data_IF_314428403322
#
_entry.id   IF_314428403322
#
_cell.length_a   1.000
_cell.length_b   1.000
_cell.length_c   1.000
_cell.angle_alpha   90.00
_cell.angle_beta   90.00
_cell.angle_gamma   90.00
#
_symmetry.space_group_name_H-M   'P 1'
#
loop_
_entity.id
_entity.type
_entity.pdbx_description
1 polymer ?
#
# COMPACT_ATOMS: atom_id res chain seq x y z
N UNK A 1 6.74 0.45 7.70
CA UNK A 1 5.60 1.40 7.56
C UNK A 1 6.33 2.99 6.59
N UNK A 2 5.69 2.89 5.26
CA UNK A 2 5.74 4.35 4.47
C UNK A 2 5.29 5.28 5.02
N UNK A 3 6.09 6.36 5.40
CA UNK A 3 5.52 7.57 5.85
C UNK A 3 5.07 8.07 4.61
N UNK A 4 4.57 7.54 3.59
CA UNK A 4 4.04 8.73 2.09
C UNK A 4 3.37 7.96 2.08
N UNK A 5 2.06 7.70 2.29
CA UNK A 5 1.02 7.54 2.09
C UNK A 5 0.11 8.56 2.24
N UNK A 6 -0.58 9.23 1.49
CA UNK A 6 -1.69 10.52 1.04
C UNK A 6 -2.15 10.90 3.06
N UNK A 7 -2.38 9.28 3.05
CA UNK A 7 -3.26 9.60 4.74
C UNK A 7 -2.28 10.28 5.24
N UNK A 8 -0.80 9.51 5.92
CA UNK A 8 0.19 9.88 6.76
C UNK A 8 0.66 10.79 6.83
N UNK A 9 0.95 11.51 5.54
CA UNK A 9 1.03 13.16 4.54
C UNK A 9 0.45 14.16 5.56
N UNK A 10 -0.67 13.99 5.89
CA UNK A 10 -2.06 15.11 5.84
C UNK A 10 -2.56 15.67 4.68
N UNK A 11 -2.46 14.96 3.63
CA UNK A 11 -3.38 15.69 2.37
C UNK A 11 -4.21 14.30 1.99
N UNK A 12 -4.80 14.43 1.18
CA UNK A 12 -6.18 13.78 0.51
C UNK A 12 -5.96 13.30 -0.46
N UNK A 13 -4.78 13.72 -1.09
CA UNK A 13 -4.43 13.68 -2.53
C UNK A 13 -3.95 12.26 -3.10
N UNK A 14 -4.36 11.98 -4.02
CA UNK A 14 -4.04 10.58 -4.54
C UNK A 14 -2.46 10.73 -5.05
N UNK A 15 -1.49 9.96 -5.34
CA UNK A 15 -0.47 9.69 -4.89
C UNK A 15 0.25 10.50 -6.77
N UNK A 16 0.98 11.54 -7.13
CA UNK A 16 1.24 12.07 -7.91
C UNK A 16 2.11 11.26 -8.62
N UNK A 17 2.44 10.12 -8.64
CA UNK A 17 3.17 9.00 -9.44
C UNK A 17 2.12 8.06 -9.57
N UNK A 18 1.13 7.85 -9.18
CA UNK A 18 0.29 6.64 -9.78
C UNK A 18 -0.49 7.76 -10.73
N UNK A 19 -0.75 8.96 -10.66
CA UNK A 19 -1.35 9.69 -11.40
C UNK A 19 -0.30 9.87 -12.51
N UNK A 20 1.02 10.02 -12.93
CA UNK A 20 1.73 10.44 -13.44
C UNK A 20 1.77 8.94 -14.71
N UNK A 21 1.24 7.73 -13.88
CA UNK A 21 1.34 6.48 -14.47
C UNK A 21 -0.58 6.16 -15.13
N UNK A 22 -1.21 7.36 -15.11
CA UNK A 22 -2.53 6.98 -15.64
C UNK A 22 -3.23 6.11 -14.57
N UNK A 23 -3.32 6.28 -13.69
CA UNK A 23 -3.75 5.32 -12.77
C UNK A 23 -5.22 6.43 -12.35
N UNK A 24 -6.33 5.30 -11.73
CA UNK A 24 -7.24 6.72 -12.11
C UNK A 24 -7.15 7.35 -10.48
N UNK A 25 -7.96 8.10 -10.31
CA UNK A 25 -8.03 9.32 -9.02
C UNK A 25 -8.30 7.97 -7.49
N UNK A 26 -9.36 7.43 -7.94
CA UNK A 26 -10.04 6.36 -7.07
C UNK A 26 -9.11 5.35 -6.67
N UNK A 27 -8.92 4.82 -7.88
CA UNK A 27 -7.48 3.38 -7.67
C UNK A 27 -6.32 3.74 -7.31
N UNK A 28 -5.98 5.00 -7.03
CA UNK A 28 -4.69 5.77 -7.00
C UNK A 28 -5.15 5.95 -5.13
N UNK A 29 -6.28 6.35 -4.88
CA UNK A 29 -6.61 6.61 -3.04
C UNK A 29 -6.38 5.06 -2.13
N UNK A 30 -6.73 3.82 -3.36
CA UNK A 30 -7.18 2.92 -2.74
C UNK A 30 -5.81 1.98 -2.64
N UNK A 31 -4.72 2.57 -3.03
CA UNK A 31 -3.42 2.19 -3.56
C UNK A 31 -2.73 1.62 -2.02
N UNK A 32 -2.16 0.68 -1.63
CA UNK A 32 -1.44 0.20 -0.80
C UNK A 32 0.10 -0.14 -1.39
N UNK A 33 1.26 0.20 -0.95
CA UNK A 33 2.08 -0.16 -0.65
C UNK A 33 3.00 -0.42 0.44
N UNK A 34 3.67 -1.80 0.21
CA UNK A 34 4.38 -2.42 1.04
C UNK A 34 5.48 -2.90 0.72
N UNK A 35 6.73 -2.80 1.92
CA UNK A 35 8.31 -2.79 1.30
C UNK A 35 8.69 -3.69 2.21
N UNK A 36 9.48 -4.96 2.04
CA UNK A 36 10.11 -6.03 2.77
C UNK A 36 11.47 -6.02 1.72
N UNK A 37 12.31 -6.53 3.59
CA UNK A 37 13.58 -6.82 2.99
C UNK A 37 13.83 -8.19 3.91
N UNK A 38 15.41 -8.62 3.68
CA UNK A 38 15.72 -9.82 3.59
C UNK A 38 15.41 -10.61 5.33
N UNK A 39 15.29 -9.77 5.77
CA UNK A 39 15.11 -10.05 7.59
C UNK A 39 13.69 -10.32 7.65
N UNK A 40 12.93 -10.20 6.87
CA UNK A 40 11.13 -10.84 6.36
C UNK A 40 11.05 -12.12 6.31
N UNK A 41 10.83 -13.35 7.55
CA UNK A 41 10.74 -14.55 7.18
C UNK A 41 9.28 -14.86 6.00
N UNK A 42 9.59 -16.51 5.58
CA UNK A 42 8.28 -16.91 4.57
C UNK A 42 6.97 -16.39 5.46
N UNK A 43 6.98 -17.47 7.09
CA UNK A 43 5.85 -17.56 7.73
C UNK A 43 5.41 -16.15 8.21
N UNK A 44 6.35 -14.96 8.12
CA UNK A 44 5.63 -13.68 8.23
C UNK A 44 4.76 -12.97 6.99
N UNK A 45 5.54 -13.52 6.25
CA UNK A 45 4.55 -13.19 4.50
C UNK A 45 3.40 -13.80 4.38
N UNK A 46 3.50 -15.38 4.88
CA UNK A 46 2.13 -16.21 4.52
C UNK A 46 0.93 -15.61 5.88
N UNK A 47 1.62 -14.92 6.66
CA UNK A 47 0.62 -14.02 7.94
C UNK A 47 0.24 -12.97 7.42
N UNK A 48 0.94 -12.43 6.97
CA UNK A 48 0.75 -10.79 6.40
C UNK A 48 -0.33 -11.18 5.18
N UNK A 49 -0.52 -12.36 4.18
CA UNK A 49 -1.01 -12.53 3.08
C UNK A 49 -2.64 -13.11 3.71
N UNK A 50 -2.51 -13.94 4.42
CA UNK A 50 -3.94 -14.26 5.15
C UNK A 50 -4.66 -13.05 5.59
N UNK A 51 -4.33 -12.13 6.55
CA UNK A 51 -4.73 -11.60 6.88
C UNK A 51 -4.82 -10.23 6.22
N UNK A 52 -4.49 -9.68 5.17
CA UNK A 52 -4.93 -8.84 4.18
C UNK A 52 -6.20 -9.50 3.56
N UNK A 53 -6.07 -10.59 3.09
CA UNK A 53 -6.96 -11.23 2.12
C UNK A 53 -7.98 -11.54 2.84
N UNK A 54 -8.80 -11.55 4.70
CA UNK A 54 -9.47 -11.35 5.12
C UNK A 54 -9.76 -9.78 5.52
N UNK A 55 -9.19 -8.79 5.13
CA UNK A 55 -9.26 -7.25 5.46
C UNK A 55 -10.16 -7.27 4.17
N UNK A 56 -9.66 -7.58 3.12
CA UNK A 56 -10.13 -6.80 1.43
C UNK A 56 -10.90 -7.67 0.38
N UNK A 57 -10.83 -8.91 0.79
CA UNK A 57 -11.83 -10.13 0.43
C UNK A 57 -13.25 -10.03 1.11
#
# INVERSE_FOLDING_TARGET
VSAGSACSSGSLDASHVLSAMGISRNEALGSLRITFDERVSEADLDAFCATLLQIVG
#
